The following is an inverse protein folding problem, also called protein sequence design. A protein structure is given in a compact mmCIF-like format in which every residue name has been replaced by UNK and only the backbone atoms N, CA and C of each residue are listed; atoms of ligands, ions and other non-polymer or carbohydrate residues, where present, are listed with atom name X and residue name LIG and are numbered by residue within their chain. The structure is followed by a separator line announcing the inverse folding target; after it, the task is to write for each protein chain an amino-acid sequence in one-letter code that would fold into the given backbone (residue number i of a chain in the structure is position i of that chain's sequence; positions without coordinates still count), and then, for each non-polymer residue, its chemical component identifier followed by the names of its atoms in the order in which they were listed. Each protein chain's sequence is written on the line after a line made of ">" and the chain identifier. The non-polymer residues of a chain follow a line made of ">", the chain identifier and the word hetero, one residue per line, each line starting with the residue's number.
data_IF_800251102427
#
_entry.id   IF_800251102427
#
_cell.length_a   1.000
_cell.length_b   1.000
_cell.length_c   1.000
_cell.angle_alpha   90.00
_cell.angle_beta   90.00
_cell.angle_gamma   90.00
#
_symmetry.space_group_name_H-M   'P 1'
#
loop_
_entity.id
_entity.type
_entity.pdbx_description
1 polymer ?
#
# COMPACT_ATOMS: atom_id res chain seq x y z
N UNK A 1 12.61 43.44 57.35
CA UNK A 1 13.09 41.70 57.52
C UNK A 1 11.99 41.28 56.29
N UNK A 2 12.19 39.90 55.86
CA UNK A 2 12.11 39.58 55.14
C UNK A 2 11.87 39.69 53.70
N UNK A 3 12.72 39.74 52.79
CA UNK A 3 12.85 39.49 51.30
C UNK A 3 12.03 38.61 51.03
N UNK A 4 10.94 37.93 50.64
CA UNK A 4 10.35 37.29 49.70
C UNK A 4 10.55 37.03 48.33
N UNK A 5 11.22 37.06 47.94
CA UNK A 5 11.53 37.25 46.09
C UNK A 5 11.38 35.98 46.11
N UNK A 6 10.17 35.53 45.08
CA UNK A 6 9.87 34.63 44.19
C UNK A 6 11.08 34.71 43.26
N UNK A 7 11.79 33.73 43.10
CA UNK A 7 12.73 33.60 42.06
C UNK A 7 11.95 32.65 41.14
N UNK A 8 11.60 33.65 40.09
CA UNK A 8 11.05 32.91 38.90
C UNK A 8 12.17 32.16 38.31
N UNK A 9 11.11 30.91 38.46
CA UNK A 9 12.33 29.50 37.69
C UNK A 9 11.71 29.54 36.32
N UNK A 10 12.11 30.46 35.72
CA UNK A 10 12.35 30.57 33.84
C UNK A 10 12.70 29.00 33.28
N UNK A 11 11.77 27.86 33.46
CA UNK A 11 12.09 26.81 32.80
C UNK A 11 12.09 26.94 31.51
N UNK A 12 13.21 27.01 30.74
CA UNK A 12 13.98 27.23 29.21
C UNK A 12 13.93 25.90 28.96
N UNK A 13 12.69 25.47 28.16
CA UNK A 13 12.64 24.14 27.22
C UNK A 13 13.41 24.46 26.38
N UNK A 14 14.14 23.93 25.83
CA UNK A 14 15.37 24.06 24.44
C UNK A 14 14.80 23.26 24.23
N UNK A 15 14.09 23.42 23.05
CA UNK A 15 13.52 22.32 21.71
C UNK A 15 14.91 21.49 21.55
N UNK A 16 14.69 19.72 21.45
CA UNK A 16 15.43 18.74 21.28
C UNK A 16 16.07 19.14 19.57
N UNK A 17 14.95 19.75 18.64
CA UNK A 17 15.18 19.83 17.33
C UNK A 17 14.79 21.36 17.15
N UNK A 18 15.79 21.86 15.67
CA UNK A 18 14.78 22.91 15.17
C UNK A 18 14.02 23.17 14.44
N UNK A 19 13.04 24.60 14.07
CA UNK A 19 12.12 24.14 12.99
C UNK A 19 12.33 23.78 11.59
N UNK A 20 13.82 24.15 11.63
CA UNK A 20 14.31 23.46 10.03
C UNK A 20 14.50 21.93 10.07
N UNK A 21 14.60 21.29 10.90
CA UNK A 21 15.12 20.34 11.01
C UNK A 21 13.29 19.30 10.28
N UNK A 22 12.57 19.78 11.57
CA UNK A 22 11.86 19.44 11.92
C UNK A 22 10.58 19.59 10.03
N UNK A 23 11.03 20.39 9.32
CA UNK A 23 10.27 20.13 8.00
C UNK A 23 11.26 20.04 7.03
N UNK A 24 12.30 19.34 7.20
CA UNK A 24 13.60 18.30 6.39
C UNK A 24 12.61 17.00 6.86
N UNK A 25 12.19 16.59 8.03
CA UNK A 25 12.05 15.24 8.33
C UNK A 25 10.98 15.26 7.81
N UNK A 26 9.56 16.21 7.55
CA UNK A 26 7.89 16.29 7.02
C UNK A 26 8.61 16.32 5.94
N UNK A 27 9.12 16.53 5.38
CA UNK A 27 9.34 16.89 3.51
C UNK A 27 10.12 14.98 3.39
N UNK A 28 10.82 14.55 3.91
CA UNK A 28 11.58 13.38 3.30
C UNK A 28 10.26 12.50 3.34
N UNK A 29 9.54 12.18 5.00
CA UNK A 29 8.27 11.43 5.08
C UNK A 29 7.13 11.71 4.21
N UNK A 30 7.21 12.90 3.53
CA UNK A 30 6.03 13.17 2.56
C UNK A 30 6.59 12.38 1.54
N UNK A 31 8.06 12.81 1.05
CA UNK A 31 8.46 12.02 -0.61
C UNK A 31 8.24 10.02 0.22
N UNK A 32 8.28 9.74 0.88
CA UNK A 32 8.49 8.23 1.59
C UNK A 32 7.11 7.90 1.11
N UNK A 33 5.78 8.30 1.83
CA UNK A 33 4.44 8.63 1.39
C UNK A 33 4.51 8.23 0.22
N UNK A 34 4.66 9.13 -0.95
CA UNK A 34 3.84 9.60 -2.24
C UNK A 34 4.46 8.43 -2.98
N UNK A 35 6.08 8.01 -2.98
CA UNK A 35 6.55 6.85 -3.41
C UNK A 35 5.90 5.17 -2.61
N UNK A 36 5.82 5.41 -1.38
CA UNK A 36 5.00 3.93 -1.33
C UNK A 36 3.26 4.05 -1.93
N UNK A 37 2.68 5.24 -1.90
CA UNK A 37 1.27 5.17 -2.72
C UNK A 37 1.84 4.94 -4.51
N UNK A 38 2.48 5.56 -4.91
CA UNK A 38 2.77 5.30 -6.50
C UNK A 38 3.08 3.66 -6.54
N UNK A 39 4.10 2.98 -5.87
CA UNK A 39 3.95 2.00 -5.96
C UNK A 39 3.06 0.62 -5.57
N UNK A 40 2.16 1.12 -4.72
CA UNK A 40 0.62 0.67 -4.85
C UNK A 40 0.10 0.57 -5.52
N UNK A 41 -0.18 1.72 -6.39
CA UNK A 41 -1.06 1.66 -7.60
C UNK A 41 -0.78 0.86 -8.16
N UNK A 42 0.93 0.79 -8.88
CA UNK A 42 1.34 0.07 -9.87
C UNK A 42 1.43 -1.24 -9.66
N UNK A 43 1.15 -1.75 -8.58
CA UNK A 43 0.63 -3.12 -8.05
C UNK A 43 -0.69 -3.32 -8.16
N UNK A 44 -1.29 -2.48 -8.28
CA UNK A 44 -3.38 -2.99 -8.10
C UNK A 44 -2.97 -2.83 -9.68
N UNK A 45 -2.92 -1.82 -10.58
CA UNK A 45 -2.72 -1.49 -11.83
C UNK A 45 -2.47 -3.02 -12.32
N UNK A 46 -0.90 -3.66 -11.80
CA UNK A 46 -0.85 -5.04 -12.49
C UNK A 46 -2.00 -6.15 -12.26
N UNK A 47 -2.36 -5.94 -10.91
CA UNK A 47 -3.16 -7.14 -10.47
C UNK A 47 -4.84 -7.14 -10.84
N UNK A 48 -5.22 -5.92 -10.75
CA UNK A 48 -6.48 -5.57 -11.47
C UNK A 48 -6.23 -5.79 -13.06
N UNK A 49 -5.67 -5.33 -13.63
CA UNK A 49 -5.60 -5.51 -15.36
C UNK A 49 -5.50 -7.15 -16.02
N UNK A 50 -4.92 -8.51 -15.21
CA UNK A 50 -4.99 -9.26 -15.55
C UNK A 50 -6.34 -9.61 -15.68
N UNK A 51 -7.22 -9.68 -14.58
CA UNK A 51 -8.71 -10.40 -14.82
C UNK A 51 -9.73 -9.05 -15.22
N UNK A 52 -9.53 -8.15 -15.45
CA UNK A 52 -10.50 -6.96 -15.98
C UNK A 52 -10.14 -7.02 -17.54
N UNK A 53 -8.90 -7.87 -18.13
CA UNK A 53 -8.35 -7.91 -19.26
C UNK A 53 -8.96 -8.82 -19.89
N UNK A 54 -8.88 -10.24 -19.09
CA UNK A 54 -10.05 -11.25 -19.38
C UNK A 54 -10.78 -10.90 -19.81
N UNK A 55 -11.76 -10.06 -18.69
CA UNK A 55 -13.21 -9.98 -18.75
C UNK A 55 -13.12 -9.49 -20.45
N UNK A 56 -12.44 -8.56 -20.72
CA UNK A 56 -12.45 -7.42 -21.30
C UNK A 56 -12.68 -8.28 -23.16
N UNK A 57 -11.40 -9.10 -22.72
CA UNK A 57 -11.07 -10.41 -24.21
C UNK A 57 -12.56 -10.94 -24.34
N UNK A 58 -12.42 -11.69 -23.07
CA UNK A 58 -13.97 -12.47 -23.55
C UNK A 58 -14.92 -12.31 -24.35
N UNK A 59 -15.22 -10.60 -23.47
CA UNK A 59 -16.67 -10.22 -23.98
C UNK A 59 -16.17 -9.77 -25.61
N UNK A 60 -14.92 -9.20 -26.03
CA UNK A 60 -14.96 -8.98 -27.49
C UNK A 60 -14.36 -10.05 -28.34
N UNK A 61 -14.33 -11.21 -28.00
CA UNK A 61 -14.45 -12.73 -28.22
C UNK A 61 -15.84 -13.28 -28.70
N UNK A 62 -16.43 -12.65 -27.34
CA UNK A 62 -18.04 -13.65 -27.74
C UNK A 62 -19.05 -12.15 -27.27
N UNK A 63 -19.27 -11.27 -28.31
CA UNK A 63 -20.11 -10.18 -27.75
C UNK A 63 -21.88 -10.44 -27.28
N UNK A 64 -21.88 -10.32 -26.84
CA UNK A 64 -23.62 -10.30 -25.90
C UNK A 64 -23.82 -11.30 -25.02
N UNK A 65 -22.84 -12.11 -24.59
CA UNK A 65 -22.35 -12.69 -23.74
C UNK A 65 -23.31 -12.19 -22.06
N UNK A 66 -23.94 -13.08 -21.64
CA UNK A 66 -24.33 -12.27 -19.84
C UNK A 66 -23.70 -12.70 -18.41
N UNK A 67 -23.55 -12.55 -17.77
CA UNK A 67 -22.87 -12.32 -16.59
C UNK A 67 -22.85 -13.64 -16.05
N UNK A 68 -23.28 -14.55 -16.39
CA UNK A 68 -23.02 -15.91 -15.95
C UNK A 68 -21.96 -16.60 -16.79
N UNK A 69 -21.70 -16.03 -18.41
CA UNK A 69 -20.82 -16.46 -19.29
C UNK A 69 -19.35 -15.95 -18.73
N UNK A 70 -19.69 -14.79 -18.36
CA UNK A 70 -18.66 -14.27 -17.78
C UNK A 70 -18.20 -14.50 -17.12
N UNK A 71 -18.42 -14.89 -15.82
CA UNK A 71 -18.27 -15.62 -14.14
C UNK A 71 -17.68 -16.98 -14.74
N UNK A 72 -18.51 -17.88 -15.36
CA UNK A 72 -17.58 -19.34 -15.64
C UNK A 72 -16.49 -18.86 -16.64
N UNK A 73 -16.20 -18.09 -17.26
CA UNK A 73 -15.00 -17.97 -18.00
C UNK A 73 -13.68 -17.39 -16.66
N UNK A 74 -14.30 -16.83 -16.10
CA UNK A 74 -12.98 -16.26 -14.90
C UNK A 74 -12.89 -17.78 -13.98
N UNK A 75 -13.68 -18.56 -13.56
CA UNK A 75 -13.50 -19.59 -12.74
C UNK A 75 -12.45 -20.54 -13.43
N UNK A 76 -13.14 -20.97 -15.00
CA UNK A 76 -12.12 -21.96 -15.85
C UNK A 76 -10.44 -20.75 -15.82
N UNK A 77 -10.88 -19.75 -15.92
CA UNK A 77 -9.25 -19.35 -16.21
C UNK A 77 -8.16 -18.77 -15.04
N UNK A 78 -9.20 -18.82 -13.87
CA UNK A 78 -8.37 -18.70 -12.63
C UNK A 78 -7.37 -19.05 -12.38
N UNK A 79 -7.37 -20.68 -12.25
CA UNK A 79 -6.22 -21.41 -11.96
C UNK A 79 -4.83 -21.45 -12.90
N UNK A 80 -4.84 -20.49 -13.99
CA UNK A 80 -3.82 -20.33 -14.18
C UNK A 80 -3.05 -18.93 -14.56
N UNK A 81 -4.09 -18.34 -14.10
CA UNK A 81 -3.70 -16.95 -13.49
C UNK A 81 -3.57 -16.73 -12.04
N UNK A 82 -3.71 -17.71 -10.78
CA UNK A 82 -3.43 -17.43 -9.69
C UNK A 82 -1.86 -17.46 -9.50
N UNK A 83 -1.33 -18.31 -9.76
CA UNK A 83 0.09 -18.64 -9.67
C UNK A 83 1.26 -17.33 -10.12
N UNK A 84 0.65 -16.25 -11.13
CA UNK A 84 0.95 -15.02 -11.63
C UNK A 84 0.60 -13.81 -10.49
N UNK A 85 -0.92 -14.27 -10.35
CA UNK A 85 -1.00 -12.93 -9.14
C UNK A 85 -0.43 -13.25 -7.98
N UNK A 86 -0.09 -14.17 -7.16
CA UNK A 86 0.13 -14.41 -6.00
C UNK A 86 2.15 -14.17 -6.26
N UNK A 87 2.44 -14.76 -7.07
CA UNK A 87 3.90 -13.88 -7.15
C UNK A 87 3.86 -12.90 -7.24
N UNK A 88 2.98 -12.05 -7.70
CA UNK A 88 2.65 -10.30 -7.78
C UNK A 88 2.43 -10.34 -6.48
N UNK A 89 1.91 -10.59 -5.93
CA UNK A 89 1.38 -10.42 -4.38
C UNK A 89 2.43 -10.37 -3.42
N UNK A 90 3.62 -11.63 -3.53
CA UNK A 90 4.73 -11.88 -2.48
C UNK A 90 5.33 -11.10 -2.41
N UNK A 91 6.00 -10.92 -1.82
CA UNK A 91 7.65 -10.10 -1.48
C UNK A 91 6.84 -8.41 -1.16
N UNK A 92 5.19 -7.93 -0.97
CA UNK A 92 4.64 -6.49 -1.14
C UNK A 92 2.89 -6.84 -0.26
N UNK A 93 2.25 -7.61 -0.40
CA UNK A 93 1.18 -8.12 0.85
C UNK A 93 1.40 -9.06 1.51
N UNK A 94 2.08 -10.57 0.40
CA UNK A 94 1.70 -11.89 0.68
C UNK A 94 3.55 -11.76 1.32
N UNK A 95 3.59 -12.66 2.01
CA UNK A 95 5.27 -13.39 2.76
C UNK A 95 4.77 -15.04 2.27
N UNK A 96 5.47 -15.90 1.66
CA UNK A 96 5.64 -17.12 1.65
C UNK A 96 6.41 -17.86 2.81
N UNK A 97 5.68 -18.41 3.59
CA UNK A 97 6.20 -19.58 4.16
C UNK A 97 6.13 -20.63 4.90
N UNK A 98 6.94 -21.90 4.50
CA UNK A 98 6.78 -22.72 4.12
C UNK A 98 5.53 -23.52 3.24
N UNK A 99 5.40 -23.08 1.90
CA UNK A 99 4.59 -23.13 0.82
C UNK A 99 2.90 -22.17 1.28
N UNK A 100 3.03 -21.53 2.41
CA UNK A 100 1.54 -21.30 2.80
C UNK A 100 1.78 -19.60 2.93
N UNK A 101 0.54 -19.37 2.25
CA UNK A 101 0.80 -17.45 2.30
C UNK A 101 -0.32 -17.12 2.98
N UNK A 102 0.78 -15.71 3.69
CA UNK A 102 0.34 -14.58 4.58
C UNK A 102 0.51 -13.51 4.23
N UNK A 103 -0.84 -12.89 5.29
CA UNK A 103 -0.48 -11.08 5.00
C UNK A 103 0.77 -10.53 5.10
N UNK A 104 1.10 -9.55 4.77
CA UNK A 104 2.05 -8.69 5.54
C UNK A 104 1.64 -7.93 6.36
N UNK A 105 1.66 -7.67 7.67
CA UNK A 105 1.87 -6.84 8.76
C UNK A 105 2.33 -5.21 7.95
N UNK A 106 1.34 -4.22 8.00
CA UNK A 106 1.57 -2.77 7.98
C UNK A 106 2.40 -2.65 8.85
N UNK A 107 3.58 -2.41 8.56
CA UNK A 107 4.96 -1.69 9.88
C UNK A 107 4.32 0.10 9.97
#
# INVERSE_FOLDING_TARGET
>A
MVEGGQKKFEIEVTPDETSSELREQRNQLRRERDRARKRATELERQLFNDERQEIIDFVQQSPGVDQAAVHQQIIETASDRVPDQLDSLEGRKLVKRDGVYYPMEDA
#
